data_IF_483184348900
#
_entry.id   IF_483184348900
#
_cell.length_a   1.000
_cell.length_b   1.000
_cell.length_c   1.000
_cell.angle_alpha   90.00
_cell.angle_beta   90.00
_cell.angle_gamma   90.00
#
_symmetry.space_group_name_H-M   'P 1'
#
loop_
_entity.id
_entity.type
_entity.pdbx_description
1 polymer ?
#
# COMPACT_ATOMS: atom_id res chain seq x y z
N UNK A 1 -6.42 -36.33 4.75
CA UNK A 1 -7.52 -36.15 3.91
C UNK A 1 -7.35 -35.33 2.68
N UNK A 2 -7.12 -36.19 1.75
CA UNK A 2 -7.01 -36.39 0.22
C UNK A 2 -7.91 -34.99 -0.17
N UNK A 3 -7.02 -33.57 -0.19
CA UNK A 3 -7.49 -32.46 -0.83
C UNK A 3 -7.83 -32.77 -2.46
N UNK A 4 -9.04 -32.31 -3.07
CA UNK A 4 -9.49 -31.80 -4.23
C UNK A 4 -8.51 -31.07 -4.95
N UNK A 5 -8.10 -31.90 -5.97
CA UNK A 5 -6.86 -31.14 -7.12
C UNK A 5 -7.74 -30.20 -7.62
N UNK A 6 -7.42 -29.00 -7.58
CA UNK A 6 -8.27 -27.27 -7.96
C UNK A 6 -7.26 -27.36 -8.92
N UNK A 7 -8.45 -27.54 -9.94
CA UNK A 7 -7.70 -27.54 -11.94
C UNK A 7 -8.14 -26.07 -11.88
N UNK A 8 -7.58 -25.81 -13.80
CA UNK A 8 -7.94 -24.07 -14.27
C UNK A 8 -9.65 -24.02 -14.44
N UNK A 9 -10.28 -25.42 -14.71
CA UNK A 9 -11.59 -25.10 -14.91
C UNK A 9 -12.36 -24.75 -13.53
N UNK A 10 -12.80 -24.96 -12.81
CA UNK A 10 -12.48 -24.90 -10.97
C UNK A 10 -12.14 -23.45 -11.08
N UNK A 11 -11.17 -22.91 -11.29
CA UNK A 11 -10.99 -21.47 -11.07
C UNK A 11 -11.68 -20.69 -11.95
N UNK A 12 -11.72 -21.10 -13.51
CA UNK A 12 -12.82 -20.31 -14.25
C UNK A 12 -14.10 -20.23 -13.70
N UNK A 13 -14.75 -21.49 -13.17
CA UNK A 13 -16.18 -21.55 -12.73
C UNK A 13 -16.57 -20.67 -11.60
N UNK A 14 -15.73 -20.20 -10.53
CA UNK A 14 -15.46 -19.35 -9.23
C UNK A 14 -15.55 -18.00 -9.73
N UNK A 15 -14.26 -18.22 -10.95
CA UNK A 15 -14.43 -16.44 -11.57
C UNK A 15 -15.72 -15.76 -12.30
N UNK A 16 -16.75 -16.41 -12.72
CA UNK A 16 -17.79 -16.70 -12.89
C UNK A 16 -18.47 -16.08 -12.11
N UNK A 17 -18.22 -17.35 -11.21
CA UNK A 17 -19.72 -17.06 -10.06
C UNK A 17 -20.05 -16.05 -8.81
N UNK A 18 -18.18 -15.55 -8.55
CA UNK A 18 -18.09 -14.44 -7.97
C UNK A 18 -17.38 -13.11 -8.14
N UNK A 19 -17.91 -13.03 -9.60
CA UNK A 19 -17.40 -11.72 -10.65
C UNK A 19 -18.41 -10.49 -9.95
N UNK A 20 -17.88 -9.69 -9.83
CA UNK A 20 -18.91 -8.49 -9.81
C UNK A 20 -18.31 -6.86 -10.62
N UNK A 21 -18.23 -7.37 -11.44
CA UNK A 21 -18.07 -6.49 -12.92
C UNK A 21 -19.54 -5.87 -13.11
N UNK A 22 -19.50 -4.58 -12.64
CA UNK A 22 -20.85 -4.09 -13.51
C UNK A 22 -21.94 -4.02 -12.42
N UNK A 23 -21.76 -4.52 -11.38
CA UNK A 23 -22.87 -4.90 -10.23
C UNK A 23 -23.00 -3.05 -9.56
N UNK A 24 -22.46 -2.48 -9.51
CA UNK A 24 -22.78 -0.74 -9.52
C UNK A 24 -22.84 0.15 -10.43
N UNK A 25 -22.87 -0.44 -11.69
CA UNK A 25 -23.17 0.40 -12.79
C UNK A 25 -21.76 0.20 -13.71
N UNK A 26 -22.02 0.72 -15.06
CA UNK A 26 -20.87 0.44 -16.10
C UNK A 26 -19.95 1.37 -15.99
N UNK A 27 -20.21 2.80 -14.90
CA UNK A 27 -18.83 3.99 -14.77
C UNK A 27 -18.63 3.77 -13.72
N UNK A 28 -18.55 2.47 -12.70
CA UNK A 28 -18.29 2.22 -11.34
C UNK A 28 -16.53 1.85 -11.37
N UNK A 29 -15.98 3.31 -10.64
CA UNK A 29 -14.94 2.76 -10.41
C UNK A 29 -14.03 2.53 -8.68
N UNK A 30 -15.40 2.12 -8.21
CA UNK A 30 -15.13 1.74 -6.83
C UNK A 30 -15.21 0.58 -6.48
N UNK A 31 -15.84 -0.47 -6.86
CA UNK A 31 -16.20 -2.05 -6.81
C UNK A 31 -16.13 -2.39 -5.47
N UNK A 32 -15.63 -3.35 -5.11
CA UNK A 32 -16.24 -4.06 -3.73
C UNK A 32 -16.04 -2.75 -2.64
N UNK A 33 -15.23 -2.00 -2.35
CA UNK A 33 -15.26 -0.54 -1.63
C UNK A 33 -17.10 -0.13 -1.59
N UNK A 34 -18.00 -0.05 -2.43
CA UNK A 34 -19.00 -0.12 -2.49
C UNK A 34 -19.79 -0.38 -0.86
N UNK A 35 -19.54 -1.63 -1.03
CA UNK A 35 -20.10 -2.35 0.16
C UNK A 35 -19.43 -1.65 1.83
N UNK A 36 -18.66 -0.47 1.97
CA UNK A 36 -18.27 0.33 3.04
C UNK A 36 -19.39 1.42 2.85
N UNK A 37 -20.50 1.22 3.96
CA UNK A 37 -21.47 2.54 4.13
C UNK A 37 -21.15 3.31 5.35
N UNK A 38 -21.81 3.90 5.73
CA UNK A 38 -21.60 4.64 6.94
C UNK A 38 -21.81 3.91 8.27
N UNK A 39 -22.74 2.78 8.20
CA UNK A 39 -22.90 1.77 9.11
C UNK A 39 -21.89 1.00 9.43
N UNK A 40 -21.02 0.60 8.69
CA UNK A 40 -19.70 0.01 8.49
C UNK A 40 -18.74 0.70 9.09
N UNK A 41 -18.61 1.91 8.95
CA UNK A 41 -17.53 2.97 9.30
C UNK A 41 -18.23 3.10 10.36
N UNK A 42 -18.94 3.59 10.96
CA UNK A 42 -19.95 3.61 12.33
C UNK A 42 -19.21 2.21 13.31
N UNK A 43 -19.77 1.42 12.72
CA UNK A 43 -19.15 -0.04 13.63
C UNK A 43 -17.75 -0.24 13.44
N UNK A 44 -16.89 -0.28 12.38
CA UNK A 44 -15.28 -0.12 12.61
C UNK A 44 -15.13 0.78 13.94
N UNK A 45 -15.64 1.46 14.51
CA UNK A 45 -15.13 2.54 14.78
C UNK A 45 -15.54 2.58 16.00
N UNK A 46 -16.20 1.65 16.48
CA UNK A 46 -17.12 1.09 18.04
C UNK A 46 -15.96 -0.39 18.38
N UNK A 47 -14.99 -0.34 17.26
CA UNK A 47 -13.62 -1.53 17.84
C UNK A 47 -13.09 -0.82 18.55
N UNK A 48 -12.73 0.11 18.57
CA UNK A 48 -11.60 0.26 19.10
C UNK A 48 -11.95 0.72 20.78
N UNK A 49 -11.39 -0.13 21.39
CA UNK A 49 -11.55 -0.10 22.85
C UNK A 49 -10.83 -0.04 24.10
N UNK A 50 -9.42 0.36 23.46
CA UNK A 50 -8.08 0.48 24.28
C UNK A 50 -7.63 1.54 23.97
N UNK A 51 -7.41 2.30 22.81
CA UNK A 51 -6.92 3.61 21.88
C UNK A 51 -5.54 3.29 22.03
N UNK A 52 -4.62 2.37 21.88
CA UNK A 52 -3.44 1.78 21.48
C UNK A 52 -3.76 2.23 20.19
N UNK A 53 -2.34 2.93 19.72
CA UNK A 53 -1.80 2.90 17.84
C UNK A 53 -0.55 1.70 18.17
N UNK A 54 -0.63 0.80 16.97
CA UNK A 54 0.00 0.00 16.51
C UNK A 54 0.63 0.10 15.26
N UNK A 55 1.91 0.93 14.93
CA UNK A 55 2.38 0.80 13.65
C UNK A 55 2.76 -0.89 13.07
N UNK A 56 2.18 -0.86 11.99
CA UNK A 56 2.65 -2.02 11.02
C UNK A 56 3.49 -1.53 9.89
N UNK A 57 4.13 -0.22 9.92
CA UNK A 57 4.96 0.08 8.89
C UNK A 57 6.20 -0.60 9.07
N UNK A 58 6.91 -0.73 7.90
CA UNK A 58 8.32 -0.90 7.20
C UNK A 58 8.79 -0.23 7.27
N UNK A 59 10.34 0.06 7.45
CA UNK A 59 11.40 1.80 7.25
C UNK A 59 11.31 1.37 5.54
N UNK A 60 11.64 2.51 5.10
CA UNK A 60 11.73 2.59 3.54
C UNK A 60 13.04 2.76 3.32
N UNK A 61 13.83 1.51 3.46
CA UNK A 61 15.07 1.28 3.28
C UNK A 61 15.52 -0.21 2.87
N UNK A 62 16.66 -0.52 2.40
CA UNK A 62 16.99 -1.67 1.78
C UNK A 62 16.96 -3.13 2.81
N UNK A 63 16.37 -2.88 3.63
CA UNK A 63 15.65 -4.33 4.86
C UNK A 63 14.61 -4.16 4.16
N UNK A 64 14.08 -3.76 3.43
CA UNK A 64 12.06 -3.74 3.09
C UNK A 64 11.81 -5.50 2.25
N UNK A 65 10.80 -6.17 2.08
CA UNK A 65 11.07 -6.84 1.99
C UNK A 65 11.36 -7.48 0.24
N UNK A 66 11.31 -6.63 -0.68
CA UNK A 66 11.65 -6.94 -2.29
C UNK A 66 13.21 -6.88 -1.88
N UNK A 67 13.88 -7.08 -0.30
CA UNK A 67 15.27 -6.98 -0.92
C UNK A 67 15.66 -8.48 -1.40
N UNK A 68 17.32 -8.15 -1.91
CA UNK A 68 18.24 -9.30 -1.57
C UNK A 68 18.16 -10.50 -1.24
N UNK A 69 17.77 -10.73 -0.56
CA UNK A 69 17.50 -11.74 0.37
C UNK A 69 16.72 -12.78 0.19
N UNK A 70 15.41 -12.06 -0.30
CA UNK A 70 14.04 -12.93 -0.38
C UNK A 70 14.57 -13.49 -2.14
N UNK A 71 14.35 -15.18 -1.54
CA UNK A 71 14.77 -15.91 -2.72
C UNK A 71 14.22 -15.91 -3.75
N UNK A 72 13.27 -14.89 -4.20
CA UNK A 72 12.40 -14.48 -5.30
C UNK A 72 12.16 -13.13 -5.05
N UNK A 73 13.31 -11.85 -5.96
CA UNK A 73 12.64 -10.79 -6.32
C UNK A 73 11.71 -10.84 -6.74
N UNK A 74 10.30 -10.66 -6.39
CA UNK A 74 9.21 -10.92 -6.84
C UNK A 74 9.31 -9.76 -7.90
N UNK A 75 8.73 -10.05 -8.95
CA UNK A 75 8.46 -9.62 -10.37
C UNK A 75 9.61 -8.51 -11.07
N UNK A 76 10.57 -8.19 -10.81
CA UNK A 76 11.89 -7.31 -10.67
C UNK A 76 11.15 -5.86 -9.62
N UNK A 77 10.24 -6.04 -8.41
CA UNK A 77 10.28 -5.07 -7.94
C UNK A 77 11.26 -4.90 -6.25
N UNK A 78 12.08 -3.39 -6.14
CA UNK A 78 13.03 -2.85 -5.31
C UNK A 78 12.08 -2.53 -3.58
N UNK A 79 13.34 -2.95 -3.14
CA UNK A 79 12.60 -1.73 -1.85
C UNK A 79 12.90 -0.20 -2.29
N UNK A 80 11.99 -0.08 -1.52
CA UNK A 80 12.19 1.31 -1.28
C UNK A 80 13.28 2.08 -1.42
N UNK A 81 13.55 3.26 -2.27
CA UNK A 81 14.59 4.19 -2.41
C UNK A 81 14.08 5.29 -2.11
N UNK A 82 15.07 5.39 -0.79
CA UNK A 82 14.91 6.95 0.08
C UNK A 82 16.29 8.19 -0.57
N UNK A 83 15.83 9.22 -1.03
CA UNK A 83 16.86 10.29 -1.48
C UNK A 83 16.07 11.29 -0.55
N UNK A 84 17.40 12.32 0.11
CA UNK A 84 17.15 13.41 0.18
C UNK A 84 17.48 14.13 -0.54
N UNK A 85 16.48 15.10 -0.72
CA UNK A 85 16.08 16.68 -1.58
C UNK A 85 16.89 17.99 -1.09
N UNK A 86 16.72 17.66 0.31
CA UNK A 86 17.75 18.60 1.20
C UNK A 86 17.80 18.15 2.55
N UNK A 87 19.28 18.23 3.21
CA UNK A 87 19.51 17.28 4.41
C UNK A 87 19.22 18.33 5.69
N UNK A 88 19.11 19.36 5.69
CA UNK A 88 19.31 20.26 6.24
C UNK A 88 20.62 21.44 6.76
N UNK A 89 21.51 20.84 5.97
CA UNK A 89 22.76 21.20 5.95
C UNK A 89 23.06 22.60 5.39
N UNK A 90 22.19 22.95 4.43
CA UNK A 90 21.47 24.27 3.50
C UNK A 90 21.39 25.52 4.80
N UNK A 91 20.96 24.87 5.61
CA UNK A 91 20.99 25.86 7.51
C UNK A 91 22.10 26.25 7.72
N UNK A 92 23.15 25.46 8.11
CA UNK A 92 24.48 26.09 8.02
C UNK A 92 25.20 27.52 6.80
N UNK A 93 24.60 26.83 5.56
CA UNK A 93 25.07 27.65 4.46
C UNK A 93 24.91 29.20 4.53
N UNK A 94 23.21 28.66 4.91
CA UNK A 94 22.59 30.34 4.84
C UNK A 94 21.75 30.47 4.05
N UNK A 95 21.34 29.46 3.50
CA UNK A 95 20.66 29.59 1.48
C UNK A 95 19.56 30.31 1.85
N UNK A 96 18.63 30.06 3.47
CA UNK A 96 17.18 30.32 3.14
C UNK A 96 17.34 31.30 4.02
N UNK A 97 18.48 32.08 4.89
CA UNK A 97 17.95 32.65 5.98
C UNK A 97 17.22 34.05 5.79
N UNK A 98 17.60 34.34 4.48
CA UNK A 98 16.43 35.52 3.65
C UNK A 98 14.84 35.42 4.20
N UNK A 99 14.49 33.85 3.96
CA UNK A 99 13.20 34.00 3.83
C UNK A 99 12.61 33.31 5.48
N UNK A 100 13.61 33.01 6.38
CA UNK A 100 13.75 33.17 7.86
C UNK A 100 13.21 31.52 7.95
N UNK A 101 13.49 30.48 7.14
CA UNK A 101 13.17 29.19 7.20
C UNK A 101 14.38 28.37 7.33
N UNK A 102 14.30 27.00 7.58
CA UNK A 102 14.50 25.97 7.75
C UNK A 102 14.32 24.97 7.18
N UNK A 103 14.83 23.86 6.38
CA UNK A 103 14.04 23.01 5.25
C UNK A 103 15.02 21.58 5.30
N UNK A 104 14.57 20.49 5.72
CA UNK A 104 14.95 19.23 5.77
C UNK A 104 13.72 18.77 4.04
N UNK A 105 13.96 17.72 2.86
CA UNK A 105 12.94 17.70 2.75
C UNK A 105 13.28 16.01 1.67
N UNK A 106 12.90 15.41 1.21
CA UNK A 106 13.43 14.05 0.81
C UNK A 106 11.98 13.40 -0.13
N UNK A 107 12.56 12.01 -0.91
CA UNK A 107 11.85 11.42 -1.99
C UNK A 107 11.46 10.24 -1.88
N UNK A 108 10.96 9.36 -1.87
CA UNK A 108 11.12 7.93 -1.56
C UNK A 108 10.46 7.62 -3.32
N UNK A 109 10.89 6.57 -3.77
CA UNK A 109 10.90 5.97 -5.14
C UNK A 109 10.77 4.26 -4.42
N UNK A 110 9.26 3.87 -4.69
CA UNK A 110 8.97 2.70 -4.60
C UNK A 110 7.83 1.52 -5.75
N UNK A 111 7.77 0.47 -5.32
CA UNK A 111 6.63 -0.47 -6.64
C UNK A 111 5.93 -0.07 -5.65
N UNK A 112 4.52 0.14 -6.11
CA UNK A 112 3.13 -0.08 -4.90
C UNK A 112 3.06 -0.94 -4.31
N UNK A 113 3.23 -1.98 -5.47
CA UNK A 113 3.20 -3.19 -4.64
C UNK A 113 3.78 -4.00 -3.89
N UNK A 114 5.24 -3.33 -3.27
CA UNK A 114 6.14 -3.91 -2.91
C UNK A 114 5.73 -3.95 -1.37
N UNK A 115 4.92 -3.69 -0.58
CA UNK A 115 4.62 -3.68 0.45
C UNK A 115 2.74 -3.72 0.89
N UNK A 116 2.24 -3.56 1.66
CA UNK A 116 1.08 -3.84 2.06
C UNK A 116 0.11 -2.66 1.64
N UNK A 117 -0.51 -2.48 0.95
CA UNK A 117 -1.24 -1.53 0.47
C UNK A 117 -3.04 -2.44 -0.46
N UNK A 118 -3.86 -1.33 -0.83
CA UNK A 118 -4.70 -1.29 -1.47
C UNK A 118 -4.30 -1.58 -3.02
N UNK A 119 -5.18 -2.78 -4.07
CA UNK A 119 -4.87 -3.28 -4.83
C UNK A 119 -6.09 -2.73 -5.96
N UNK A 120 -6.22 -1.83 -7.05
CA UNK A 120 -6.86 -1.45 -7.06
C UNK A 120 -7.29 -2.48 -9.14
N UNK A 121 -8.17 -2.48 -9.92
CA UNK A 121 -8.77 -2.82 -11.26
C UNK A 121 -7.43 -1.88 -12.49
N UNK A 122 -6.91 -1.13 -11.82
CA UNK A 122 -6.48 -0.21 -12.67
C UNK A 122 -5.34 -0.68 -13.90
#
# INVERSE_FOLDING_TARGET
MSGKKITRADIAEAAEKYKNWGKWGADDEVGTPNYVGVEEIINAAKLVKKGKVISLALNFDYKGPQGAKTKYPAMGRTNPIHSMLRTGTDAYSGVLDKRGIRAADDTVFLPTHGCTHWDGLG
#
